data_IF_466021992495
#
_entry.id   IF_466021992495
#
_cell.length_a   1.000
_cell.length_b   1.000
_cell.length_c   1.000
_cell.angle_alpha   90.00
_cell.angle_beta   90.00
_cell.angle_gamma   90.00
#
_symmetry.space_group_name_H-M   'P 1'
#
loop_
_entity.id
_entity.type
_entity.pdbx_description
1 polymer ?
#
# COMPACT_ATOMS: atom_id res chain seq x y z
N UNK A 1 -37.61 -21.33 -56.62
CA UNK A 1 -37.53 -20.22 -57.39
C UNK A 1 -36.62 -19.18 -56.50
N UNK A 2 -35.11 -19.14 -57.09
CA UNK A 2 -34.50 -17.99 -57.33
C UNK A 2 -34.23 -16.69 -55.80
N UNK A 3 -33.00 -16.44 -55.90
CA UNK A 3 -32.61 -15.07 -55.28
C UNK A 3 -32.41 -14.39 -53.31
N UNK A 4 -31.76 -14.67 -52.93
CA UNK A 4 -29.81 -13.86 -52.87
C UNK A 4 -30.05 -12.29 -52.69
N UNK A 5 -29.28 -11.97 -51.96
CA UNK A 5 -28.45 -11.02 -51.60
C UNK A 5 -28.89 -10.25 -50.40
N UNK A 6 -28.02 -10.21 -48.87
CA UNK A 6 -26.49 -8.94 -49.12
C UNK A 6 -27.35 -7.78 -49.10
N UNK A 7 -27.08 -6.60 -48.03
CA UNK A 7 -25.57 -6.60 -47.23
C UNK A 7 -25.12 -5.30 -46.43
N UNK A 8 -24.76 -5.39 -45.32
CA UNK A 8 -23.84 -4.06 -44.67
C UNK A 8 -24.56 -2.83 -44.02
N UNK A 9 -24.61 -2.65 -42.51
CA UNK A 9 -24.04 -1.06 -42.39
C UNK A 9 -24.16 -0.21 -42.73
N UNK A 10 -24.18 1.14 -41.46
CA UNK A 10 -23.83 1.97 -41.10
C UNK A 10 -23.85 2.59 -39.75
N UNK A 11 -23.31 2.89 -38.62
CA UNK A 11 -23.30 4.18 -37.48
C UNK A 11 -24.43 4.68 -36.99
N UNK A 12 -23.84 4.65 -35.58
CA UNK A 12 -24.17 5.57 -34.39
C UNK A 12 -25.40 6.63 -33.48
N UNK A 13 -25.41 6.20 -32.62
CA UNK A 13 -25.90 7.79 -31.70
C UNK A 13 -26.40 7.52 -30.86
N UNK A 14 -26.30 7.40 -29.55
CA UNK A 14 -27.33 8.44 -28.69
C UNK A 14 -26.99 7.29 -26.86
N UNK A 15 -25.91 7.73 -26.15
CA UNK A 15 -26.02 8.25 -24.96
C UNK A 15 -26.87 7.20 -24.29
N UNK A 16 -26.74 6.60 -22.98
CA UNK A 16 -27.69 6.36 -22.07
C UNK A 16 -26.69 6.75 -20.29
N UNK A 17 -27.41 7.66 -20.25
CA UNK A 17 -28.06 8.01 -18.33
C UNK A 17 -27.69 6.64 -17.64
N UNK A 18 -26.76 7.16 -16.52
CA UNK A 18 -27.19 5.92 -15.14
C UNK A 18 -26.50 6.62 -14.40
N UNK A 19 -26.82 7.80 -13.45
CA UNK A 19 -26.57 8.01 -11.64
C UNK A 19 -27.20 6.55 -11.30
N UNK A 20 -26.32 6.34 -10.02
CA UNK A 20 -26.94 5.42 -8.88
C UNK A 20 -26.57 6.37 -7.67
N UNK A 21 -26.82 6.53 -6.65
CA UNK A 21 -26.55 6.71 -5.13
C UNK A 21 -26.46 5.62 -4.25
N UNK A 22 -25.34 5.51 -3.23
CA UNK A 22 -24.93 4.94 -2.39
C UNK A 22 -25.73 3.89 -1.83
N UNK A 23 -25.14 2.65 -1.54
CA UNK A 23 -25.48 1.86 -0.24
C UNK A 23 -23.96 0.87 0.00
N UNK A 24 -23.71 1.12 1.32
CA UNK A 24 -23.17 -0.03 2.30
C UNK A 24 -23.27 -1.34 1.87
N UNK A 25 -22.47 -1.79 1.55
CA UNK A 25 -22.09 -3.31 1.95
C UNK A 25 -20.60 -4.36 1.16
N UNK A 26 -20.08 -4.26 2.29
CA UNK A 26 -18.65 -5.61 2.19
C UNK A 26 -18.05 -5.21 0.73
N UNK A 27 -17.34 -4.46 0.23
CA UNK A 27 -15.64 -4.34 -0.67
C UNK A 27 -14.65 -6.07 0.68
N UNK A 28 -15.12 -6.76 -0.39
CA UNK A 28 -14.02 -7.92 -0.01
C UNK A 28 -12.59 -7.38 -0.17
N UNK A 29 -11.79 -8.07 0.13
CA UNK A 29 -10.12 -7.79 -0.22
C UNK A 29 -9.93 -8.02 -1.65
N UNK A 30 -10.77 -7.98 -2.63
CA UNK A 30 -10.56 -8.24 -3.67
C UNK A 30 -9.99 -7.27 -4.77
N UNK A 31 -9.61 -5.93 -4.27
CA UNK A 31 -9.18 -4.78 -4.93
C UNK A 31 -7.66 -4.46 -4.87
N UNK A 32 -7.16 -5.03 -4.72
CA UNK A 32 -5.56 -5.38 -4.91
C UNK A 32 -4.59 -5.52 -5.70
N UNK A 33 -5.75 -5.83 -6.87
CA UNK A 33 -4.85 -6.55 -8.14
C UNK A 33 -4.90 -5.57 -9.22
N UNK A 34 -5.01 -3.61 -8.76
CA UNK A 34 -5.16 -2.88 -9.86
C UNK A 34 -4.42 -1.86 -8.90
N UNK A 35 -3.33 -1.47 -8.92
CA UNK A 35 -2.89 -0.03 -9.38
C UNK A 35 -2.35 0.16 -10.46
N UNK A 36 -3.51 -0.08 -11.72
CA UNK A 36 -3.99 0.10 -12.76
C UNK A 36 -4.27 1.79 -12.03
N UNK A 37 -3.32 2.69 -12.76
CA UNK A 37 -3.16 4.07 -12.88
C UNK A 37 -4.48 4.43 -13.90
N UNK A 38 -5.88 4.13 -13.69
CA UNK A 38 -6.71 5.13 -14.36
C UNK A 38 -6.21 6.17 -14.40
N UNK A 39 -5.90 6.94 -15.78
CA UNK A 39 -5.72 8.25 -15.59
C UNK A 39 -6.61 9.17 -15.31
N UNK A 40 -6.86 9.84 -14.43
CA UNK A 40 -8.22 10.66 -13.98
C UNK A 40 -6.89 11.83 -14.09
N UNK A 41 -8.00 12.43 -14.51
CA UNK A 41 -7.21 14.01 -14.93
C UNK A 41 -7.17 15.02 -13.77
N UNK A 42 -6.43 15.33 -13.34
CA UNK A 42 -6.19 16.08 -12.16
C UNK A 42 -6.82 16.83 -13.03
N UNK A 43 -8.50 18.07 -12.62
CA UNK A 43 -8.84 19.25 -12.93
C UNK A 43 -8.00 20.60 -13.06
N UNK A 44 -6.70 20.29 -11.95
CA UNK A 44 -5.37 21.71 -12.28
C UNK A 44 -4.60 21.21 -13.10
N UNK A 45 -4.48 20.29 -13.60
CA UNK A 45 -2.96 19.73 -14.49
C UNK A 45 -1.68 20.00 -13.69
N UNK A 46 -1.94 19.77 -12.33
CA UNK A 46 -0.72 19.37 -11.58
C UNK A 46 -0.78 17.73 -11.02
N UNK A 47 0.13 17.03 -11.73
CA UNK A 47 0.97 16.08 -11.57
C UNK A 47 0.51 15.49 -9.90
N UNK A 48 -0.02 15.60 -9.13
CA UNK A 48 -0.50 15.52 -7.46
C UNK A 48 0.15 14.24 -7.26
N UNK A 49 1.13 13.24 -8.26
CA UNK A 49 1.11 11.77 -8.07
C UNK A 49 2.80 11.86 -6.86
N UNK A 50 2.41 10.63 -6.18
CA UNK A 50 3.64 10.31 -5.64
C UNK A 50 3.70 9.36 -6.50
N UNK A 51 5.36 9.21 -6.57
CA UNK A 51 6.06 8.06 -7.32
C UNK A 51 6.99 7.61 -6.49
N UNK A 52 7.30 6.29 -7.09
CA UNK A 52 8.38 5.56 -6.05
C UNK A 52 8.94 5.35 -7.11
N UNK A 53 10.39 5.71 -6.63
CA UNK A 53 11.64 5.30 -7.74
C UNK A 53 12.59 4.89 -6.75
N UNK A 54 13.46 3.76 -8.01
CA UNK A 54 14.77 3.16 -7.55
C UNK A 54 16.22 3.49 -7.85
N UNK A 55 16.82 3.99 -7.52
CA UNK A 55 18.02 4.61 -7.65
C UNK A 55 19.23 3.89 -7.62
N UNK A 56 20.08 3.02 -8.39
CA UNK A 56 21.24 2.32 -8.13
C UNK A 56 22.78 3.28 -7.87
N UNK A 57 22.84 3.18 -5.93
CA UNK A 57 23.78 4.17 -5.59
C UNK A 57 25.21 4.52 -7.13
N UNK A 58 25.87 3.17 -7.39
CA UNK A 58 26.93 3.45 -8.28
C UNK A 58 26.71 3.86 -9.75
N UNK A 59 25.95 3.94 -10.26
CA UNK A 59 25.51 4.22 -11.83
C UNK A 59 24.87 5.27 -11.71
N UNK A 60 24.15 5.91 -10.98
CA UNK A 60 22.84 6.88 -10.98
C UNK A 60 21.70 6.56 -11.69
N UNK A 61 21.56 4.93 -11.91
CA UNK A 61 20.95 4.68 -13.11
C UNK A 61 19.39 5.27 -12.29
N UNK A 62 18.09 5.28 -12.41
CA UNK A 62 16.64 5.18 -12.06
C UNK A 62 15.82 4.58 -12.60
N UNK A 63 14.71 4.10 -12.06
CA UNK A 63 13.90 3.00 -12.63
C UNK A 63 12.51 3.50 -11.61
N UNK A 64 11.46 4.06 -12.27
CA UNK A 64 10.18 4.09 -11.68
C UNK A 64 9.39 2.70 -11.26
N UNK A 65 9.00 2.44 -9.72
CA UNK A 65 8.38 1.43 -9.36
C UNK A 65 7.11 1.35 -9.39
N UNK A 66 6.58 2.45 -9.17
CA UNK A 66 5.06 2.61 -9.05
C UNK A 66 4.41 4.14 -9.06
N UNK A 67 3.36 4.30 -9.04
CA UNK A 67 2.83 5.94 -8.96
C UNK A 67 1.14 5.62 -8.02
N UNK A 68 1.23 6.24 -7.30
CA UNK A 68 -0.11 6.41 -6.61
C UNK A 68 -0.37 8.36 -6.19
N UNK A 69 -2.14 8.08 -5.51
CA UNK A 69 -2.54 9.73 -5.55
C UNK A 69 -1.88 9.64 -3.86
N UNK A 70 -1.70 8.43 -3.35
CA UNK A 70 -1.62 8.55 -1.85
C UNK A 70 0.19 8.17 -1.48
N UNK A 71 0.66 8.84 -0.42
CA UNK A 71 2.02 9.33 -0.05
C UNK A 71 2.63 7.84 0.02
N UNK A 72 3.85 7.43 -0.20
CA UNK A 72 4.63 6.24 0.12
C UNK A 72 5.28 6.79 1.78
N UNK A 73 5.39 5.63 2.35
CA UNK A 73 6.50 5.52 3.32
C UNK A 73 7.23 4.41 3.08
N UNK A 74 8.66 4.86 2.97
CA UNK A 74 9.62 3.93 2.83
C UNK A 74 10.14 2.86 4.06
N UNK A 75 9.57 1.84 4.09
CA UNK A 75 10.21 0.70 5.31
C UNK A 75 11.76 0.48 5.32
N UNK A 76 11.78 -0.70 3.89
CA UNK A 76 13.21 -1.28 3.75
C UNK A 76 12.89 -2.18 2.43
N UNK A 77 13.84 -2.91 2.47
CA UNK A 77 14.16 -4.13 1.79
C UNK A 77 13.83 -5.52 2.68
N UNK A 78 12.78 -6.08 2.03
CA UNK A 78 13.48 -7.46 3.02
C UNK A 78 14.82 -8.58 2.75
N UNK A 79 14.50 -9.67 3.48
CA UNK A 79 15.52 -10.56 3.31
C UNK A 79 15.66 -11.11 1.75
N UNK A 80 14.73 -10.88 0.87
CA UNK A 80 14.51 -11.58 -0.55
C UNK A 80 14.80 -10.34 -1.37
N UNK A 81 15.00 -9.37 -0.92
CA UNK A 81 15.41 -8.39 -2.00
C UNK A 81 13.91 -7.47 -2.54
N UNK A 82 12.33 -7.84 -1.78
CA UNK A 82 11.28 -6.75 -2.12
C UNK A 82 11.50 -6.05 -1.30
N UNK A 83 10.68 -4.36 -1.90
CA UNK A 83 10.67 -3.27 -0.88
C UNK A 83 9.35 -3.26 -0.24
N UNK A 84 9.75 -3.23 1.43
CA UNK A 84 8.58 -2.82 1.85
C UNK A 84 8.19 -1.56 2.19
N UNK A 85 6.77 -1.36 1.34
CA UNK A 85 6.80 0.71 1.42
C UNK A 85 5.27 0.43 2.24
N UNK A 86 5.06 1.95 3.09
CA UNK A 86 3.45 2.21 3.56
C UNK A 86 2.87 2.63 2.33
N UNK A 87 1.61 2.84 2.31
CA UNK A 87 0.69 3.51 1.01
C UNK A 87 -0.45 4.09 1.79
N UNK A 88 -0.63 5.39 1.99
CA UNK A 88 -1.60 5.98 2.94
C UNK A 88 -1.84 7.06 2.31
N UNK A 89 -3.47 7.82 2.47
CA UNK A 89 -3.80 9.01 2.15
C UNK A 89 -4.30 9.62 3.35
N UNK A 90 -4.73 10.83 3.44
CA UNK A 90 -5.60 11.79 4.46
C UNK A 90 -6.78 10.67 4.64
N UNK A 91 -7.54 10.69 3.44
CA UNK A 91 -8.96 9.75 3.88
C UNK A 91 -8.89 8.48 3.54
N UNK A 92 -7.50 7.37 3.58
CA UNK A 92 -7.47 5.98 3.49
C UNK A 92 -6.58 5.07 4.36
N UNK A 93 -7.22 4.17 4.89
CA UNK A 93 -6.49 3.33 5.72
C UNK A 93 -5.16 2.99 5.39
N UNK A 94 -3.91 2.97 6.01
CA UNK A 94 -2.93 2.98 5.45
C UNK A 94 -2.83 1.33 4.87
N UNK A 95 -2.11 1.18 4.17
CA UNK A 95 -1.75 -0.23 3.59
C UNK A 95 -0.09 -0.60 3.38
N UNK A 96 0.27 -1.76 4.22
CA UNK A 96 1.76 -2.57 3.84
C UNK A 96 2.05 -2.82 2.63
N UNK A 97 2.28 -2.78 1.64
CA UNK A 97 2.75 -3.37 -0.04
C UNK A 97 3.97 -3.85 0.08
N UNK A 98 4.54 -4.61 -0.53
CA UNK A 98 5.48 -5.76 -0.98
C UNK A 98 5.66 -5.33 -2.49
N UNK A 99 6.74 -5.07 -3.00
CA UNK A 99 6.94 -5.33 -4.23
C UNK A 99 8.10 -5.65 -4.50
N UNK A 100 8.67 -6.49 -5.42
CA UNK A 100 10.29 -6.71 -6.34
C UNK A 100 10.68 -5.56 -6.76
N UNK A 101 12.34 -5.69 -6.65
CA UNK A 101 13.08 -4.74 -7.27
C UNK A 101 12.62 -4.61 -8.86
N UNK A 102 11.95 -5.44 -9.78
CA UNK A 102 11.83 -5.16 -11.05
C UNK A 102 10.14 -4.53 -11.30
N UNK A 103 9.57 -4.59 -9.99
CA UNK A 103 8.27 -3.92 -10.03
C UNK A 103 7.20 -5.08 -10.13
N UNK A 104 7.35 -6.12 -9.59
CA UNK A 104 6.55 -7.51 -10.10
C UNK A 104 6.17 -7.59 -8.85
N UNK A 105 5.23 -8.45 -8.54
CA UNK A 105 4.74 -9.59 -7.26
C UNK A 105 4.53 -8.25 -6.35
N UNK A 106 3.82 -7.11 -6.62
CA UNK A 106 3.32 -6.03 -5.86
C UNK A 106 2.10 -7.30 -5.13
N UNK A 107 1.96 -6.94 -3.88
CA UNK A 107 0.94 -7.56 -2.87
C UNK A 107 0.61 -6.61 -1.52
N UNK A 108 -0.54 -6.84 -0.91
CA UNK A 108 -0.57 -6.36 0.50
C UNK A 108 0.28 -7.35 1.31
N UNK A 109 0.96 -7.41 2.24
CA UNK A 109 1.69 -7.46 3.06
C UNK A 109 1.06 -8.74 3.75
N UNK A 110 -0.85 -7.38 4.02
CA UNK A 110 -1.98 -8.29 5.15
C UNK A 110 -2.95 -8.05 4.66
N UNK A 111 -3.84 -9.01 5.13
CA UNK A 111 -5.26 -8.69 4.68
C UNK A 111 -6.17 -7.64 5.55
N UNK A 112 -5.38 -7.11 6.47
CA UNK A 112 -5.63 -6.40 7.63
C UNK A 112 -5.32 -4.97 7.34
N UNK A 113 -5.90 -3.66 7.92
CA UNK A 113 -5.68 -2.79 7.48
C UNK A 113 -5.26 -2.07 8.89
N UNK A 114 -4.08 -1.21 8.55
CA UNK A 114 -3.45 -0.28 9.32
C UNK A 114 -4.56 0.86 10.51
N UNK A 115 -4.63 0.94 11.20
CA UNK A 115 -5.39 2.44 12.15
C UNK A 115 -4.66 3.52 11.10
N UNK A 116 -5.84 4.57 10.75
CA UNK A 116 -5.58 5.96 9.98
C UNK A 116 -4.51 6.59 10.44
N UNK A 117 -4.39 6.37 12.25
CA UNK A 117 -3.71 7.12 12.97
C UNK A 117 -2.01 6.16 13.55
N UNK A 118 -1.23 6.46 12.39
CA UNK A 118 -0.03 6.04 12.36
C UNK A 118 1.04 6.87 12.50
N UNK A 119 1.68 7.23 13.82
CA UNK A 119 2.52 8.24 14.11
C UNK A 119 3.87 8.04 13.09
N UNK A 120 4.72 9.31 12.86
CA UNK A 120 5.79 8.92 12.20
C UNK A 120 6.81 8.26 13.09
N UNK A 121 7.57 6.97 11.77
CA UNK A 121 7.96 6.21 12.14
C UNK A 121 7.35 4.87 13.31
N UNK A 122 5.82 4.85 12.56
CA UNK A 122 5.10 3.68 13.30
C UNK A 122 5.88 2.47 12.74
N UNK A 123 6.34 2.72 11.80
CA UNK A 123 6.49 1.40 10.83
C UNK A 123 8.08 1.06 10.82
N UNK A 124 8.37 -0.14 11.00
CA UNK A 124 10.09 -0.35 10.98
C UNK A 124 10.16 -1.99 10.83
N UNK A 125 10.79 -2.39 9.82
CA UNK A 125 11.70 -3.89 9.70
C UNK A 125 13.08 -4.02 11.18
N UNK A 126 12.56 -5.58 11.00
CA UNK A 126 13.68 -5.94 12.12
C UNK A 126 14.86 -6.05 11.14
N UNK A 127 15.94 -6.04 11.88
CA UNK A 127 17.15 -6.16 11.61
C UNK A 127 17.55 -7.10 10.85
N UNK A 128 17.15 -8.30 10.92
CA UNK A 128 17.25 -9.63 10.14
C UNK A 128 16.38 -9.44 8.77
N UNK A 129 15.29 -8.50 8.69
CA UNK A 129 14.55 -8.39 7.75
C UNK A 129 13.33 -9.12 7.17
N UNK A 130 13.37 -10.11 8.29
CA UNK A 130 12.34 -11.25 8.17
C UNK A 130 10.68 -10.67 8.80
N UNK A 131 11.02 -9.76 9.89
CA UNK A 131 9.26 -9.13 10.40
C UNK A 131 9.45 -7.61 10.05
N UNK A 132 7.63 -6.58 9.80
CA UNK A 132 7.70 -5.58 10.30
C UNK A 132 7.11 -5.15 11.57
N UNK A 133 7.42 -4.50 12.15
CA UNK A 133 6.39 -4.57 13.06
C UNK A 133 6.55 -2.82 13.21
N UNK A 134 4.92 -2.62 13.71
CA UNK A 134 3.78 -1.70 13.47
C UNK A 134 3.51 -1.35 15.05
N UNK A 135 3.35 0.35 15.15
CA UNK A 135 3.24 0.68 16.71
C UNK A 135 1.54 1.48 15.93
N UNK A 136 0.72 0.62 16.46
CA UNK A 136 -1.11 1.04 16.54
C UNK A 136 -1.31 2.31 17.82
N UNK A 137 -1.00 3.49 17.24
CA UNK A 137 -0.81 4.30 18.42
C UNK A 137 -2.84 3.98 18.88
N UNK A 138 -3.54 4.12 18.26
CA UNK A 138 -5.16 4.19 18.64
C UNK A 138 -5.47 3.05 19.86
N UNK A 139 -4.90 1.98 19.56
CA UNK A 139 -5.01 0.76 20.37
C UNK A 139 -3.83 0.09 21.36
N UNK A 140 -3.03 1.04 21.40
CA UNK A 140 -1.74 1.11 22.42
C UNK A 140 -1.20 -0.38 22.29
N UNK A 141 -1.07 -0.98 21.30
CA UNK A 141 -0.04 -1.83 20.92
C UNK A 141 0.67 -1.62 19.88
N UNK A 142 1.74 -2.94 19.75
CA UNK A 142 2.35 -3.38 18.47
C UNK A 142 1.84 -3.87 17.82
N UNK A 143 2.22 -4.11 16.24
CA UNK A 143 1.99 -5.43 15.68
C UNK A 143 3.60 -6.14 14.81
N UNK A 144 3.84 -7.42 15.31
CA UNK A 144 4.69 -7.82 14.26
C UNK A 144 4.26 -8.81 13.62
N UNK A 145 4.71 -8.93 11.94
CA UNK A 145 4.10 -9.87 11.14
C UNK A 145 5.28 -10.10 10.00
N UNK A 146 5.26 -11.06 9.87
CA UNK A 146 6.46 -11.40 8.50
C UNK A 146 5.89 -11.16 7.39
N UNK A 147 7.53 -10.86 6.63
CA UNK A 147 7.39 -9.94 5.21
C UNK A 147 7.13 -10.85 4.37
N UNK A 148 6.76 -12.04 4.31
CA UNK A 148 5.91 -12.76 3.85
C UNK A 148 4.22 -12.53 3.64
N UNK A 149 4.11 -12.34 4.65
CA UNK A 149 2.67 -11.38 5.45
C UNK A 149 2.18 -12.74 6.14
N UNK A 150 2.76 -13.71 7.10
CA UNK A 150 2.22 -14.35 7.67
C UNK A 150 2.77 -14.11 9.10
N UNK A 151 2.37 -14.55 10.10
CA UNK A 151 2.40 -14.96 11.72
C UNK A 151 2.34 -14.11 12.45
N UNK A 152 1.46 -12.83 11.97
CA UNK A 152 0.81 -11.87 12.88
C UNK A 152 0.66 -11.86 14.38
N UNK A 153 1.28 -10.99 14.77
CA UNK A 153 1.83 -11.12 17.06
C UNK A 153 0.94 -10.08 16.99
N UNK A 154 0.11 -9.77 18.32
CA UNK A 154 0.02 -8.51 18.88
C UNK A 154 0.43 -8.28 19.86
N UNK A 155 1.55 -7.52 20.10
CA UNK A 155 2.05 -7.03 21.48
C UNK A 155 1.06 -6.11 21.87
N UNK A 156 0.46 -5.96 23.05
CA UNK A 156 -0.24 -5.31 23.90
C UNK A 156 1.06 -4.71 25.02
N UNK A 157 1.06 -3.22 24.75
CA UNK A 157 1.89 -2.41 25.62
C UNK A 157 0.76 -1.94 27.05
N UNK A 158 1.91 -1.90 27.54
CA UNK A 158 0.89 -1.03 29.48
C UNK A 158 1.22 -0.01 29.24
N UNK A 159 0.76 1.19 28.28
CA UNK A 159 0.87 2.41 28.20
C UNK A 159 -0.51 3.08 28.00
N UNK A 160 -0.03 4.36 28.62
CA UNK A 160 -1.79 5.63 28.63
C UNK A 160 -1.59 6.16 27.64
N UNK A 161 -0.42 6.84 26.67
CA UNK A 161 -0.35 7.51 25.92
C UNK A 161 1.21 7.32 24.97
N UNK A 162 0.48 7.12 23.74
CA UNK A 162 2.00 6.78 22.43
C UNK A 162 2.15 7.77 21.73
N UNK A 163 1.54 9.12 22.10
CA UNK A 163 2.10 10.69 21.43
C UNK A 163 3.03 10.68 21.28
N UNK A 164 4.36 9.90 22.17
CA UNK A 164 5.95 10.38 22.17
C UNK A 164 7.02 9.61 22.39
N UNK A 165 6.31 7.47 21.47
CA UNK A 165 6.87 7.21 22.17
C UNK A 165 8.06 6.88 21.14
N UNK A 166 9.23 6.80 21.63
CA UNK A 166 10.50 6.48 20.97
C UNK A 166 10.67 5.24 20.91
N UNK A 167 11.09 4.28 19.82
CA UNK A 167 10.97 2.96 20.34
C UNK A 167 11.95 2.40 19.26
N UNK A 168 12.71 1.35 19.36
CA UNK A 168 13.87 0.30 18.58
C UNK A 168 13.73 -0.99 18.64
N UNK A 169 14.11 -1.36 17.53
CA UNK A 169 13.97 -2.67 17.70
C UNK A 169 15.54 -3.59 17.95
N UNK A 170 15.65 -4.76 18.53
CA UNK A 170 17.30 -4.91 18.99
C UNK A 170 17.90 -5.65 17.46
N UNK A 171 19.39 -5.62 17.77
CA UNK A 171 19.91 -6.26 16.59
C UNK A 171 19.88 -7.25 15.95
N UNK A 172 19.32 -8.65 17.50
CA UNK A 172 18.96 -9.93 17.18
C UNK A 172 17.19 -10.29 16.94
N UNK A 173 16.85 -9.10 16.84
CA UNK A 173 15.20 -9.02 16.27
C UNK A 173 14.63 -9.66 17.34
N UNK A 174 14.85 -10.00 18.79
CA UNK A 174 14.50 -10.65 19.80
C UNK A 174 13.49 -9.60 20.55
N UNK A 175 13.85 -8.06 20.67
CA UNK A 175 13.58 -6.95 21.48
C UNK A 175 12.88 -5.67 21.33
N UNK A 176 11.68 -5.14 21.49
CA UNK A 176 11.49 -4.20 21.21
C UNK A 176 11.71 -2.94 22.47
N UNK A 177 12.85 -2.46 22.75
CA UNK A 177 12.60 -1.32 23.44
C UNK A 177 11.97 -0.19 22.99
N UNK A 178 11.19 0.85 24.21
CA UNK A 178 10.52 1.80 23.68
C UNK A 178 10.76 2.87 25.22
N UNK A 179 10.58 3.72 25.08
CA UNK A 179 10.39 5.10 26.19
C UNK A 179 9.22 5.85 25.98
N UNK A 180 8.61 6.65 27.35
CA UNK A 180 7.82 6.75 27.73
C UNK A 180 7.74 8.94 28.54
#
# INVERSE_FOLDING_TARGET
MLRVLQAAVVLMGGLLLMMVLGLHQRAKVGALQQILVSEYWSPNGIDDYYRLWLVQPDSGRQAKLATAWEYFNLIGWDADGALIFEVGGNDAEPALLRVKQDGTGLRALSEWTLSRYLVDDAVRLTPDRRSVVVLEASDNHMISVRTDGTGRTVIVLELTDLSHLEWAVSPDSQWVAYST
#
